data_IF_744338095004
#
_entry.id   IF_744338095004
#
_cell.length_a   1.000
_cell.length_b   1.000
_cell.length_c   1.000
_cell.angle_alpha   90.00
_cell.angle_beta   90.00
_cell.angle_gamma   90.00
#
_symmetry.space_group_name_H-M   'P 1'
#
loop_
_entity.id
_entity.type
_entity.pdbx_description
1 polymer ?
#
# COMPACT_ATOMS: atom_id res chain seq x y z
N UNK A 1 29.69 -13.78 4.88
CA UNK A 1 28.51 -13.26 4.55
C UNK A 1 27.93 -12.40 5.16
N UNK A 2 27.91 -11.73 5.23
CA UNK A 2 27.01 -10.47 5.99
C UNK A 2 26.37 -9.43 4.95
N UNK A 3 25.28 -8.93 5.05
CA UNK A 3 24.60 -8.33 4.34
C UNK A 3 24.27 -7.12 5.00
N UNK A 4 25.27 -6.06 4.79
CA UNK A 4 25.33 -4.32 5.34
C UNK A 4 23.46 -3.80 4.67
N UNK A 5 22.56 -3.82 5.63
CA UNK A 5 21.91 -3.39 5.54
C UNK A 5 22.13 -1.65 5.26
N UNK A 6 21.92 -0.79 4.04
CA UNK A 6 22.09 0.74 3.91
C UNK A 6 20.69 1.13 4.00
N UNK A 7 20.25 1.57 5.49
CA UNK A 7 18.95 2.33 5.52
C UNK A 7 19.59 3.95 4.68
N UNK A 8 18.77 4.55 3.76
CA UNK A 8 18.71 5.77 3.09
C UNK A 8 18.26 6.36 4.26
N UNK A 9 19.65 7.26 4.55
CA UNK A 9 20.11 8.81 4.59
C UNK A 9 18.53 9.84 5.28
N UNK A 10 18.79 10.50 6.27
CA UNK A 10 18.34 11.58 7.32
C UNK A 10 18.74 12.47 6.94
N UNK A 11 18.41 13.68 6.21
CA UNK A 11 18.77 14.59 5.68
C UNK A 11 18.25 15.56 7.19
N UNK A 12 19.21 15.81 7.78
CA UNK A 12 19.07 17.06 8.58
C UNK A 12 19.49 18.54 7.75
N UNK A 13 18.77 19.40 8.13
CA UNK A 13 19.21 20.58 7.85
C UNK A 13 18.36 22.02 6.76
N UNK A 14 17.68 22.52 7.41
CA UNK A 14 17.40 23.91 7.33
C UNK A 14 16.05 24.88 7.60
N UNK A 15 15.78 25.38 8.55
CA UNK A 15 15.37 26.90 8.85
C UNK A 15 14.27 27.39 7.78
N UNK A 16 12.71 27.60 8.26
CA UNK A 16 12.01 28.05 7.85
C UNK A 16 10.85 28.86 7.99
N UNK A 17 10.56 29.11 9.24
CA UNK A 17 9.25 30.24 9.23
C UNK A 17 7.58 29.38 9.57
N UNK A 18 7.41 29.04 10.72
CA UNK A 18 6.38 29.34 10.94
C UNK A 18 5.36 29.85 10.72
N UNK A 19 3.79 29.60 9.44
CA UNK A 19 2.69 29.92 9.68
C UNK A 19 1.42 29.18 10.05
N UNK A 20 0.72 30.17 10.99
CA UNK A 20 -0.02 29.21 11.80
C UNK A 20 -1.78 29.57 10.97
N UNK A 21 -2.38 28.54 10.88
CA UNK A 21 -3.85 28.63 10.24
C UNK A 21 -3.39 27.90 8.60
N UNK A 22 -4.23 26.77 8.56
CA UNK A 22 -5.44 26.47 8.28
C UNK A 22 -5.95 25.05 8.56
N UNK A 23 -6.42 24.64 9.49
CA UNK A 23 -7.05 23.28 9.58
C UNK A 23 -8.00 22.66 8.63
N UNK A 24 -7.87 23.10 7.43
CA UNK A 24 -8.65 23.21 6.30
C UNK A 24 -8.90 21.73 5.40
N UNK A 25 -9.28 20.42 6.07
CA UNK A 25 -9.95 19.58 5.13
C UNK A 25 -8.73 19.69 4.07
N UNK A 26 -7.42 18.20 3.56
CA UNK A 26 -6.95 17.89 3.06
C UNK A 26 -8.22 16.75 1.64
N UNK A 27 -9.00 16.73 0.85
CA UNK A 27 -10.04 16.06 0.15
C UNK A 27 -8.75 15.35 -0.31
N UNK A 28 -8.92 14.12 0.21
CA UNK A 28 -9.62 12.57 -0.70
C UNK A 28 -8.84 12.65 -1.94
N UNK A 29 -7.65 11.67 -1.85
CA UNK A 29 -7.44 11.12 -3.06
C UNK A 29 -8.20 10.16 -3.02
N UNK A 30 -9.86 10.13 -3.45
CA UNK A 30 -11.06 9.34 -4.28
C UNK A 30 -10.59 8.03 -5.01
N UNK A 31 -9.83 8.27 -6.06
CA UNK A 31 -9.30 7.06 -6.90
C UNK A 31 -8.09 7.80 -7.70
N UNK A 32 -7.26 6.68 -7.71
CA UNK A 32 -5.66 6.72 -8.54
C UNK A 32 -5.42 5.57 -9.52
N UNK A 33 -5.02 5.19 -10.95
CA UNK A 33 -4.67 4.39 -11.38
C UNK A 33 -3.29 3.85 -10.69
N UNK A 34 -3.40 2.31 -10.12
CA UNK A 34 -2.78 1.52 -9.79
C UNK A 34 -2.32 0.43 -10.95
N UNK A 35 -1.01 -0.49 -10.89
CA UNK A 35 -0.95 -1.32 -11.62
C UNK A 35 -0.40 -2.77 -10.56
N UNK A 36 -1.04 -3.23 -11.61
CA UNK A 36 -0.58 -4.76 -11.29
C UNK A 36 0.38 -5.45 -12.30
N UNK A 37 1.04 -6.09 -11.37
CA UNK A 37 2.16 -6.73 -11.66
C UNK A 37 2.44 -8.46 -11.47
N UNK A 38 2.61 -9.21 -12.67
CA UNK A 38 2.77 -10.66 -11.82
C UNK A 38 4.43 -10.62 -12.12
N UNK A 39 4.82 -11.58 -10.37
CA UNK A 39 6.06 -12.14 -10.22
C UNK A 39 6.13 -13.30 -9.72
N UNK A 40 6.27 -13.83 -11.48
CA UNK A 40 6.01 -15.66 -10.75
C UNK A 40 7.38 -15.81 -10.06
N UNK A 41 7.12 -17.14 -8.98
CA UNK A 41 8.30 -17.74 -8.16
C UNK A 41 8.37 -19.08 -8.23
N UNK A 42 9.62 -19.61 -8.95
CA UNK A 42 9.78 -21.03 -8.88
C UNK A 42 10.24 -21.64 -7.41
N UNK A 43 9.33 -22.23 -7.03
CA UNK A 43 9.71 -23.12 -5.41
C UNK A 43 9.61 -24.50 -6.14
N UNK A 44 10.94 -25.00 -5.76
CA UNK A 44 10.98 -26.50 -6.15
C UNK A 44 10.63 -26.93 -7.78
N UNK A 45 9.82 -27.71 -8.16
CA UNK A 45 9.67 -27.65 -9.54
C UNK A 45 8.34 -26.77 -10.18
N UNK A 46 7.52 -26.78 -9.19
CA UNK A 46 6.53 -25.99 -9.15
C UNK A 46 6.31 -23.89 -9.35
N UNK A 47 6.42 -23.26 -10.87
CA UNK A 47 6.02 -22.04 -10.72
C UNK A 47 5.13 -21.68 -10.14
N UNK A 48 5.03 -20.46 -9.46
CA UNK A 48 3.89 -20.06 -8.55
C UNK A 48 3.48 -18.65 -9.22
N UNK A 49 2.75 -17.97 -9.69
CA UNK A 49 2.54 -16.63 -10.32
C UNK A 49 2.12 -15.86 -9.25
N UNK A 50 2.81 -14.86 -8.86
CA UNK A 50 2.59 -13.69 -7.65
C UNK A 50 2.15 -12.65 -8.16
N UNK A 51 0.93 -12.22 -7.99
CA UNK A 51 0.56 -10.66 -8.57
C UNK A 51 0.24 -10.12 -7.32
N UNK A 52 1.30 -8.84 -7.95
CA UNK A 52 1.15 -7.84 -6.93
C UNK A 52 0.58 -6.84 -7.44
N UNK A 53 -0.09 -5.55 -6.45
CA UNK A 53 -0.94 -4.60 -6.60
C UNK A 53 -0.63 -3.37 -6.37
N UNK A 54 0.44 -2.36 -7.25
CA UNK A 54 0.82 -1.09 -6.54
C UNK A 54 -0.56 -0.20 -6.72
N UNK A 55 -0.38 0.17 -5.52
CA UNK A 55 -1.58 1.33 -4.48
C UNK A 55 -0.59 2.50 -5.03
N UNK A 56 -1.08 3.84 -5.93
CA UNK A 56 -0.94 5.04 -5.91
C UNK A 56 -0.68 5.68 -4.49
N UNK A 57 0.47 6.43 -4.42
CA UNK A 57 1.30 7.00 -2.97
C UNK A 57 0.38 8.42 -2.69
N UNK A 58 -0.69 9.05 -3.12
CA UNK A 58 -2.22 9.38 -2.75
C UNK A 58 -2.78 8.70 -2.09
N UNK A 59 -3.10 8.16 -2.65
CA UNK A 59 -4.04 7.38 -1.98
C UNK A 59 -3.79 6.05 -0.37
N UNK A 60 -2.77 5.41 -0.83
CA UNK A 60 -2.60 5.13 0.87
C UNK A 60 -2.12 6.09 1.75
N UNK A 61 -1.83 7.66 1.26
CA UNK A 61 -1.88 8.47 2.22
C UNK A 61 -2.96 8.95 2.84
N UNK A 62 -4.13 8.81 2.57
CA UNK A 62 -5.25 9.23 2.53
C UNK A 62 -5.89 9.02 3.83
N UNK A 63 -6.31 9.83 4.55
CA UNK A 63 -6.56 9.28 6.44
C UNK A 63 -7.69 8.29 6.35
N UNK A 64 -8.51 8.35 5.53
CA UNK A 64 -9.80 7.25 5.14
C UNK A 64 -9.20 6.08 4.51
N UNK A 65 -7.79 5.73 4.26
CA UNK A 65 -6.97 4.51 3.67
C UNK A 65 -7.36 3.46 4.85
N UNK A 66 -8.32 2.20 4.14
CA UNK A 66 -8.78 1.87 5.63
C UNK A 66 -7.56 0.22 5.98
N UNK A 67 -6.29 0.24 5.34
CA UNK A 67 -5.22 -1.00 5.70
C UNK A 67 -4.35 -0.09 5.99
N UNK A 68 -3.15 -1.24 6.97
CA UNK A 68 -2.39 -0.93 7.48
C UNK A 68 -1.03 -1.88 6.96
N UNK A 69 0.48 -1.57 6.81
CA UNK A 69 1.33 -3.08 6.60
C UNK A 69 1.10 -3.55 7.55
N UNK A 70 0.86 -5.11 7.73
CA UNK A 70 0.83 -6.07 8.38
C UNK A 70 -0.78 -6.70 8.67
N UNK A 71 -1.35 -5.96 7.83
CA UNK A 71 -2.80 -6.63 8.12
C UNK A 71 -3.16 -7.65 7.07
N UNK A 72 -3.64 -8.54 7.78
CA UNK A 72 -4.30 -9.34 6.98
C UNK A 72 -5.41 -9.33 6.17
N UNK A 73 -5.39 -9.53 4.97
CA UNK A 73 -6.47 -8.66 4.16
C UNK A 73 -7.86 -10.47 3.64
N UNK A 74 -8.48 -10.47 3.67
CA UNK A 74 -9.50 -10.95 2.39
C UNK A 74 -9.78 -10.56 1.60
N UNK A 75 -9.61 -11.11 0.57
CA UNK A 75 -9.42 -10.53 -1.12
C UNK A 75 -10.64 -11.73 -1.85
N UNK A 76 -11.68 -11.58 -2.33
CA UNK A 76 -12.81 -11.92 -2.96
C UNK A 76 -13.35 -10.95 -4.41
N UNK A 77 -13.28 -12.13 -5.13
CA UNK A 77 -13.78 -12.04 -6.47
C UNK A 77 -15.41 -11.71 -6.65
N UNK A 78 -15.78 -10.60 -6.90
CA UNK A 78 -17.20 -10.99 -7.27
C UNK A 78 -16.82 -10.89 -8.67
N UNK A 79 -17.73 -12.00 -9.30
CA UNK A 79 -17.33 -12.80 -10.26
C UNK A 79 -18.78 -11.91 -11.45
N UNK A 80 -19.87 -11.41 -10.83
CA UNK A 80 -20.85 -10.80 -11.23
C UNK A 80 -20.31 -9.41 -11.75
N UNK A 81 -20.15 -8.80 -11.30
CA UNK A 81 -19.05 -7.42 -11.23
C UNK A 81 -18.16 -7.44 -11.57
N UNK A 82 -17.09 -8.13 -11.83
CA UNK A 82 -16.14 -8.78 -12.55
C UNK A 82 -14.88 -7.93 -11.52
N UNK A 83 -15.22 -7.61 -10.26
CA UNK A 83 -14.24 -6.64 -9.44
C UNK A 83 -13.11 -7.63 -8.03
N UNK A 84 -12.51 -6.99 -8.01
CA UNK A 84 -11.58 -7.29 -7.14
C UNK A 84 -11.81 -6.57 -5.57
N UNK A 85 -12.03 -7.39 -4.79
CA UNK A 85 -12.91 -6.52 -3.18
C UNK A 85 -11.44 -7.23 -2.74
N UNK A 86 -11.33 -6.13 -1.55
CA UNK A 86 -10.50 -6.34 -0.11
C UNK A 86 -11.03 -5.63 1.06
N UNK A 87 -10.77 -6.51 1.56
CA UNK A 87 -11.51 -6.29 3.24
C UNK A 87 -10.23 -6.47 4.43
N UNK A 88 -10.45 -5.90 5.26
CA UNK A 88 -9.99 -6.65 6.34
C UNK A 88 -10.14 -7.51 6.78
N UNK A 89 -9.20 -9.00 6.87
CA UNK A 89 -9.48 -9.90 7.43
C UNK A 89 -9.51 -10.24 9.25
N UNK A 90 -10.70 -9.83 10.09
CA UNK A 90 -10.77 -9.46 11.69
C UNK A 90 -10.77 -11.02 11.73
N UNK A 91 -9.82 -11.61 11.88
CA UNK A 91 -9.47 -13.09 12.66
C UNK A 91 -9.95 -12.92 13.57
N UNK A 92 -11.38 -12.52 14.40
CA UNK A 92 -11.47 -12.29 15.79
C UNK A 92 -12.95 -13.76 15.07
N UNK A 93 -12.40 -15.07 15.65
CA UNK A 93 -13.78 -15.62 16.67
C UNK A 93 -13.73 -15.98 17.75
#
# INVERSE_FOLDING_TARGET
MGYQTVLPFEREGKTGKSIKGICGSIGMASKGRGRLINRPTKTGEKEYDKFFIYLPTELVRDSAFPFKPGDYLLVEIDQKKKELRMRKFDSTG
#
